data_IF_779547426782
#
_entry.id   IF_779547426782
#
_cell.length_a   1.000
_cell.length_b   1.000
_cell.length_c   1.000
_cell.angle_alpha   90.00
_cell.angle_beta   90.00
_cell.angle_gamma   90.00
#
_symmetry.space_group_name_H-M   'P 1'
#
loop_
_entity.id
_entity.type
_entity.pdbx_description
1 polymer ?
#
# COMPACT_ATOMS: atom_id res chain seq x y z
N UNK A 1 -7.93 23.12 10.64
CA UNK A 1 -6.07 22.56 9.93
C UNK A 1 -6.66 21.95 9.04
N UNK A 2 -5.67 22.17 7.84
CA UNK A 2 -5.79 21.37 6.48
C UNK A 2 -5.11 20.26 7.06
N UNK A 3 -5.82 18.80 7.19
CA UNK A 3 -5.74 17.19 6.49
C UNK A 3 -4.61 16.81 5.35
N UNK A 4 -3.19 16.29 5.24
CA UNK A 4 -2.46 16.42 4.33
C UNK A 4 -2.92 14.53 3.45
N UNK A 5 -3.68 14.02 4.43
CA UNK A 5 -4.36 12.59 3.63
C UNK A 5 -5.24 12.22 4.21
N UNK A 6 -6.37 11.53 3.78
CA UNK A 6 -7.39 10.90 4.31
C UNK A 6 -7.65 9.22 4.34
N UNK A 7 -7.84 9.05 5.42
CA UNK A 7 -8.19 6.91 5.39
C UNK A 7 -9.35 7.07 5.74
N UNK A 8 -10.11 5.57 4.55
CA UNK A 8 -11.48 5.32 5.04
C UNK A 8 -11.88 4.11 5.43
N UNK A 9 -12.93 3.94 5.91
CA UNK A 9 -13.70 2.74 6.03
C UNK A 9 -14.95 2.62 5.51
N UNK A 10 -15.71 1.85 4.61
CA UNK A 10 -16.67 1.23 4.24
C UNK A 10 -17.39 0.29 5.39
N UNK A 11 -18.29 0.92 5.85
CA UNK A 11 -18.98 -0.54 6.85
C UNK A 11 -20.61 -0.23 6.74
N UNK A 12 -21.14 -1.20 7.14
CA UNK A 12 -22.89 -1.35 7.92
C UNK A 12 -22.86 -2.39 9.07
N UNK A 13 -23.17 -1.64 9.51
CA UNK A 13 -23.41 -2.44 11.15
C UNK A 13 -24.63 -2.60 11.34
N UNK A 14 -25.68 -1.50 10.88
CA UNK A 14 -27.00 -1.19 11.08
C UNK A 14 -27.92 -1.86 9.58
N UNK A 15 -27.53 -2.30 8.89
CA UNK A 15 -27.97 -2.22 7.71
C UNK A 15 -28.01 -0.92 6.40
N UNK A 16 -27.28 0.02 6.98
CA UNK A 16 -27.46 0.89 5.87
C UNK A 16 -25.79 0.77 5.65
N UNK A 17 -25.28 1.08 4.90
CA UNK A 17 -23.98 1.66 4.16
C UNK A 17 -23.52 2.80 4.15
N UNK A 18 -22.53 3.07 5.49
CA UNK A 18 -22.11 4.25 5.63
C UNK A 18 -20.41 4.26 5.29
N UNK A 19 -19.73 5.44 4.83
CA UNK A 19 -18.07 5.37 5.15
C UNK A 19 -17.56 6.59 6.02
N UNK A 20 -16.37 5.94 6.65
CA UNK A 20 -15.95 6.73 7.96
C UNK A 20 -14.71 7.48 7.70
N UNK A 21 -14.40 8.37 7.39
CA UNK A 21 -13.38 9.33 7.22
C UNK A 21 -12.56 9.39 8.33
N UNK A 22 -10.93 9.39 8.08
CA UNK A 22 -10.09 10.25 9.50
C UNK A 22 -8.67 10.66 8.77
N UNK A 23 -8.30 12.00 9.16
CA UNK A 23 -7.39 12.49 8.68
C UNK A 23 -6.25 12.80 9.48
N UNK A 24 -6.01 12.71 10.84
CA UNK A 24 -4.81 12.62 11.60
C UNK A 24 -5.07 13.93 12.34
N UNK A 25 -6.07 14.92 12.01
CA UNK A 25 -5.76 16.35 12.50
C UNK A 25 -7.16 16.52 13.24
N UNK A 26 -8.48 16.17 12.78
CA UNK A 26 -9.94 17.22 13.08
C UNK A 26 -10.81 15.49 13.75
N UNK A 27 -12.17 15.75 14.06
CA UNK A 27 -12.55 14.57 14.24
C UNK A 27 -13.26 13.54 13.39
N UNK A 28 -13.30 12.29 13.24
CA UNK A 28 -13.78 11.30 11.89
C UNK A 28 -15.19 12.33 11.58
N UNK A 29 -15.30 11.80 10.17
CA UNK A 29 -16.44 11.87 9.75
C UNK A 29 -16.89 11.16 8.97
N UNK A 30 -18.59 10.67 9.40
CA UNK A 30 -19.12 10.00 9.04
C UNK A 30 -20.30 10.46 7.70
N UNK A 31 -20.24 9.48 6.68
CA UNK A 31 -21.75 9.78 5.64
C UNK A 31 -22.03 9.18 5.00
N UNK A 32 -23.16 8.61 5.46
CA UNK A 32 -24.68 7.93 4.71
C UNK A 32 -24.66 7.61 3.10
N UNK A 33 -25.47 6.90 2.84
CA UNK A 33 -25.89 6.82 1.15
C UNK A 33 -26.98 7.86 1.08
N UNK A 34 -26.97 9.04 1.81
CA UNK A 34 -27.87 10.56 1.30
C UNK A 34 -26.67 11.21 1.23
N UNK A 35 -25.35 10.53 1.48
CA UNK A 35 -24.10 12.03 1.67
C UNK A 35 -24.47 12.76 2.37
N UNK A 36 -24.87 12.39 3.87
CA UNK A 36 -25.06 13.29 4.74
C UNK A 36 -23.55 13.52 5.89
N UNK A 37 -23.47 14.27 6.21
CA UNK A 37 -22.24 14.18 6.86
C UNK A 37 -22.41 13.86 8.39
N UNK A 38 -21.71 13.71 9.44
CA UNK A 38 -21.81 13.62 10.35
C UNK A 38 -20.63 13.76 11.32
N UNK A 39 -20.28 14.45 12.38
CA UNK A 39 -18.81 14.42 12.92
C UNK A 39 -18.96 13.44 14.13
N UNK A 40 -18.26 12.61 14.49
CA UNK A 40 -18.08 11.71 15.71
C UNK A 40 -18.02 12.34 16.87
N UNK A 41 -18.92 12.86 17.47
CA UNK A 41 -18.89 13.80 18.77
C UNK A 41 -17.81 13.31 19.95
N UNK A 42 -17.12 12.00 19.40
CA UNK A 42 -16.34 11.48 20.95
C UNK A 42 -15.15 12.22 20.21
N UNK A 43 -14.24 12.73 21.71
CA UNK A 43 -13.00 13.90 21.97
C UNK A 43 -11.41 12.61 21.77
N UNK A 44 -11.72 11.44 21.81
CA UNK A 44 -10.97 10.44 22.61
C UNK A 44 -10.25 9.75 20.92
N UNK A 45 -11.56 9.84 19.91
CA UNK A 45 -10.84 9.44 18.62
C UNK A 45 -10.33 10.43 17.60
N UNK A 46 -10.83 12.01 17.83
CA UNK A 46 -10.40 13.51 17.39
C UNK A 46 -9.05 13.00 17.23
N UNK A 47 -8.41 13.47 15.57
CA UNK A 47 -6.73 13.02 15.13
C UNK A 47 -6.48 11.70 15.26
N UNK A 48 -7.16 11.18 15.15
CA UNK A 48 -7.39 9.50 14.00
C UNK A 48 -6.86 9.33 12.90
N UNK A 49 -5.78 8.83 12.79
CA UNK A 49 -5.31 8.57 10.92
C UNK A 49 -5.79 7.25 10.68
N UNK A 50 -5.43 6.63 11.24
CA UNK A 50 -6.37 4.88 10.90
C UNK A 50 -7.63 4.97 11.37
N UNK A 51 -8.42 4.09 10.76
CA UNK A 51 -9.85 3.45 11.37
C UNK A 51 -10.09 2.16 10.38
N UNK A 52 -10.80 1.29 11.04
CA UNK A 52 -11.22 0.01 10.67
C UNK A 52 -12.33 -0.55 11.04
N UNK A 53 -13.49 -1.28 10.47
CA UNK A 53 -14.25 -2.23 11.12
C UNK A 53 -14.08 -2.98 11.45
N UNK A 54 -13.96 -3.70 12.49
CA UNK A 54 -13.89 -5.17 12.89
C UNK A 54 -14.58 -5.54 13.97
N UNK A 55 -15.27 -6.91 13.66
CA UNK A 55 -16.68 -7.28 14.54
C UNK A 55 -17.60 -6.58 14.98
N UNK A 56 -18.02 -5.76 14.15
CA UNK A 56 -19.22 -4.94 14.52
C UNK A 56 -18.62 -3.98 15.01
N UNK A 57 -17.31 -3.79 15.99
CA UNK A 57 -16.64 -2.43 16.38
C UNK A 57 -16.07 -1.24 15.49
N UNK A 58 -16.24 0.04 15.77
CA UNK A 58 -15.30 0.57 14.92
C UNK A 58 -13.69 1.37 15.36
N UNK A 59 -12.72 0.88 15.05
CA UNK A 59 -11.16 0.68 15.49
C UNK A 59 -10.72 1.83 15.03
N UNK A 60 -10.20 2.80 15.64
CA UNK A 60 -9.51 4.25 15.84
C UNK A 60 -8.02 4.19 16.11
N UNK A 61 -6.97 4.37 15.25
CA UNK A 61 -5.79 4.45 16.07
C UNK A 61 -4.84 5.27 15.45
N UNK A 62 -3.82 5.89 15.69
CA UNK A 62 -2.43 6.78 14.85
C UNK A 62 -2.72 7.87 15.79
N UNK A 63 -2.99 8.17 16.37
CA UNK A 63 -3.27 9.60 17.01
C UNK A 63 -1.83 10.34 17.47
N UNK A 64 -1.68 11.57 17.21
CA UNK A 64 -0.34 12.07 17.35
C UNK A 64 -0.20 12.18 19.04
N UNK A 65 -0.86 12.31 20.14
CA UNK A 65 -0.82 12.34 21.37
C UNK A 65 -0.85 11.02 21.62
N UNK A 66 -1.35 9.84 21.30
CA UNK A 66 -1.44 8.71 21.89
C UNK A 66 -0.95 7.41 20.59
N UNK A 67 -0.28 7.40 20.18
CA UNK A 67 0.35 6.72 18.94
C UNK A 67 0.27 5.01 19.08
N UNK A 68 0.22 4.64 20.63
CA UNK A 68 0.28 3.09 20.64
C UNK A 68 -0.78 3.00 21.20
N UNK A 69 -2.07 3.45 20.90
CA UNK A 69 -3.86 3.50 21.63
C UNK A 69 -4.59 3.12 20.14
N UNK A 70 -4.95 1.90 20.48
CA UNK A 70 -6.28 1.28 19.68
C UNK A 70 -7.44 1.99 20.32
N UNK A 71 -8.18 2.98 19.85
CA UNK A 71 -9.50 3.03 20.25
C UNK A 71 -10.90 2.07 19.54
N UNK A 72 -11.88 1.85 20.44
CA UNK A 72 -13.04 1.17 19.88
C UNK A 72 -14.46 1.19 20.00
N UNK A 73 -15.24 1.55 19.22
CA UNK A 73 -16.65 2.07 19.19
C UNK A 73 -17.16 0.65 20.10
N UNK A 74 -18.37 1.32 20.60
CA UNK A 74 -19.37 -0.01 21.27
C UNK A 74 -19.94 -0.52 19.20
N UNK A 75 -20.23 -2.10 20.37
CA UNK A 75 -20.71 -2.87 19.03
C UNK A 75 -21.92 -2.02 18.62
N UNK A 76 -21.89 -2.49 17.30
CA UNK A 76 -23.25 -1.59 16.02
C UNK A 76 -23.01 -0.29 16.32
N UNK A 77 -22.62 0.49 17.15
CA UNK A 77 -22.52 2.20 17.35
C UNK A 77 -21.27 2.51 16.96
N UNK A 78 -20.79 3.45 15.57
CA UNK A 78 -19.57 4.34 15.32
C UNK A 78 -19.27 5.42 15.85
N UNK A 79 -20.24 5.56 17.10
CA UNK A 79 -20.24 7.35 17.64
C UNK A 79 -20.68 7.14 19.30
N UNK A 80 -21.06 5.47 19.75
CA UNK A 80 -21.02 5.02 21.15
C UNK A 80 -19.32 5.21 21.47
N UNK A 81 -19.21 5.54 23.12
CA UNK A 81 -17.95 4.95 23.59
C UNK A 81 -18.33 4.79 24.84
N UNK A 82 -18.97 4.33 25.28
CA UNK A 82 -19.18 4.17 26.69
C UNK A 82 -19.00 2.38 27.14
N UNK A 83 -17.80 2.78 28.35
CA UNK A 83 -17.29 1.48 28.73
C UNK A 83 -18.03 0.20 28.84
N UNK A 84 -19.37 0.96 29.50
CA UNK A 84 -20.52 -0.15 30.19
C UNK A 84 -21.15 -1.11 29.03
N UNK A 85 -21.25 -0.25 27.80
CA UNK A 85 -21.79 -1.06 26.65
C UNK A 85 -20.56 -1.67 25.68
N UNK A 86 -19.50 -1.50 26.19
CA UNK A 86 -18.34 -2.20 25.32
C UNK A 86 -17.60 -1.50 24.30
N UNK A 87 -17.28 -0.33 24.54
CA UNK A 87 -16.23 0.46 24.04
C UNK A 87 -15.15 0.61 25.10
N UNK A 88 -13.99 0.76 24.57
CA UNK A 88 -12.94 0.72 24.77
C UNK A 88 -11.11 0.77 24.14
N UNK A 89 -10.41 0.82 24.83
CA UNK A 89 -9.19 0.92 24.07
C UNK A 89 -8.33 -0.27 24.93
N UNK A 90 -7.05 -0.73 24.04
CA UNK A 90 -5.91 -1.11 23.63
C UNK A 90 -4.66 -0.77 23.65
N UNK A 91 -3.68 -0.91 24.63
CA UNK A 91 -2.38 0.01 24.43
C UNK A 91 -1.45 -1.42 23.86
N UNK A 92 -0.74 -0.85 22.41
CA UNK A 92 0.10 -2.09 22.12
C UNK A 92 1.64 -1.45 22.64
N UNK A 93 2.45 -1.41 22.48
CA UNK A 93 3.86 -1.46 23.25
C UNK A 93 5.06 -0.84 21.99
N UNK A 94 4.31 -0.47 20.86
CA UNK A 94 4.83 0.08 19.50
C UNK A 94 3.76 1.26 18.94
N UNK A 95 4.62 2.44 17.87
CA UNK A 95 3.56 3.18 17.09
C UNK A 95 3.24 2.56 16.48
N UNK A 96 1.64 2.38 16.12
CA UNK A 96 0.82 2.27 15.16
C UNK A 96 1.04 2.79 14.23
N UNK A 97 0.95 2.55 12.85
CA UNK A 97 1.02 3.09 11.26
C UNK A 97 0.19 2.57 10.82
N UNK A 98 -0.80 1.39 10.73
CA UNK A 98 -1.71 0.97 9.86
C UNK A 98 -2.43 -0.07 10.71
N UNK A 99 -3.61 -0.10 10.15
CA UNK A 99 -4.76 -1.03 10.41
C UNK A 99 -5.25 -2.01 9.28
N UNK A 100 -5.11 -3.20 9.20
CA UNK A 100 -6.01 -3.78 8.45
C UNK A 100 -6.86 -4.99 8.54
N UNK A 101 -8.04 -5.16 8.20
CA UNK A 101 -8.38 -6.58 8.76
C UNK A 101 -8.24 -7.47 7.34
N UNK A 102 -8.20 -8.80 7.93
CA UNK A 102 -7.55 -9.64 6.98
C UNK A 102 -7.79 -10.95 7.64
N UNK A 103 -8.53 -11.97 7.27
CA UNK A 103 -9.04 -13.30 7.65
C UNK A 103 -9.59 -13.41 8.73
N UNK A 104 -10.73 -12.53 8.78
CA UNK A 104 -11.52 -12.51 10.29
C UNK A 104 -10.87 -11.92 11.37
N UNK A 105 -9.55 -11.62 11.39
CA UNK A 105 -8.83 -10.85 12.68
C UNK A 105 -8.09 -9.04 11.87
N UNK A 106 -8.17 -8.43 13.08
CA UNK A 106 -7.67 -7.12 12.52
C UNK A 106 -6.42 -7.38 12.69
N UNK A 107 -5.33 -7.16 12.29
CA UNK A 107 -3.58 -6.73 12.02
C UNK A 107 -3.21 -5.48 12.40
N UNK A 108 -2.53 -5.28 13.72
CA UNK A 108 -1.84 -3.27 13.84
C UNK A 108 -1.17 -3.95 13.18
N UNK A 109 -0.41 -2.99 12.59
CA UNK A 109 1.28 -2.96 11.70
C UNK A 109 1.49 -1.17 12.65
N UNK A 110 2.48 -2.30 13.32
CA UNK A 110 3.68 -0.83 13.85
C UNK A 110 5.06 -0.72 13.17
N UNK A 111 5.70 0.16 13.95
CA UNK A 111 6.64 0.90 13.52
C UNK A 111 7.85 -0.17 13.09
N UNK A 112 7.61 -1.39 14.18
CA UNK A 112 9.12 -2.01 14.43
C UNK A 112 8.49 -3.60 14.79
N UNK A 113 6.98 -3.52 14.85
CA UNK A 113 6.17 -4.84 15.28
C UNK A 113 5.08 -4.99 14.29
N UNK A 114 4.37 -5.95 14.79
CA UNK A 114 2.89 -6.59 13.70
C UNK A 114 2.44 -7.52 15.18
N UNK A 115 1.35 -7.04 15.04
CA UNK A 115 -0.14 -7.53 16.13
C UNK A 115 -1.10 -8.02 15.16
N UNK A 116 -2.06 -8.87 15.91
CA UNK A 116 -3.11 -9.96 15.33
C UNK A 116 -4.07 -9.45 16.70
N UNK A 117 -4.87 -8.58 16.44
CA UNK A 117 -6.40 -8.67 17.27
C UNK A 117 -7.47 -9.72 16.84
N UNK A 118 -7.57 -10.67 18.08
CA UNK A 118 -8.45 -11.39 17.79
C UNK A 118 -9.51 -11.55 18.73
N UNK A 119 -10.91 -12.26 19.12
CA UNK A 119 -11.95 -12.15 19.84
C UNK A 119 -12.91 -11.39 18.94
N UNK A 120 -14.09 -10.83 19.39
CA UNK A 120 -15.25 -10.53 18.90
C UNK A 120 -15.72 -9.56 20.01
N UNK A 121 -15.49 -9.15 21.32
CA UNK A 121 -16.00 -8.07 22.00
C UNK A 121 -15.19 -7.59 23.04
N UNK A 122 -14.94 -6.35 23.66
CA UNK A 122 -14.38 -6.14 25.18
C UNK A 122 -14.06 -7.12 25.81
N UNK A 123 -14.71 -8.19 26.08
CA UNK A 123 -14.37 -9.27 27.08
C UNK A 123 -13.52 -10.23 26.86
N UNK A 124 -13.16 -10.63 25.41
CA UNK A 124 -12.87 -11.78 24.49
C UNK A 124 -11.59 -11.18 23.64
N UNK A 125 -11.45 -9.67 23.74
CA UNK A 125 -10.18 -9.25 22.86
C UNK A 125 -9.41 -9.25 23.20
N UNK A 126 -7.87 -10.43 22.42
CA UNK A 126 -7.31 -10.83 22.69
C UNK A 126 -5.72 -10.13 21.62
N UNK A 127 -4.63 -9.50 21.91
CA UNK A 127 -3.71 -8.97 21.28
C UNK A 127 -2.15 -9.81 21.24
N UNK A 128 -2.30 -10.43 20.31
CA UNK A 128 -1.06 -11.40 19.63
C UNK A 128 -0.27 -10.68 19.30
N UNK A 129 1.21 -11.25 19.00
CA UNK A 129 2.11 -10.56 18.90
C UNK A 129 2.37 -11.38 17.30
N UNK A 130 2.27 -11.32 16.47
CA UNK A 130 2.55 -11.54 14.89
C UNK A 130 4.22 -11.70 14.84
N UNK A 131 5.33 -10.66 14.69
CA UNK A 131 6.10 -10.20 14.77
C UNK A 131 6.61 -9.21 15.79
N UNK A 132 8.00 -9.48 16.14
CA UNK A 132 8.79 -8.51 17.42
C UNK A 132 9.47 -8.05 16.62
N UNK A 133 10.17 -7.93 15.66
CA UNK A 133 11.31 -6.79 14.79
C UNK A 133 11.21 -6.61 13.79
N UNK A 134 9.75 -6.75 13.30
CA UNK A 134 9.49 -6.72 11.76
C UNK A 134 8.29 -5.82 11.83
N UNK A 135 8.38 -4.34 11.73
CA UNK A 135 7.42 -3.81 11.70
C UNK A 135 7.33 -3.29 9.85
N UNK A 136 6.25 -1.90 10.11
CA UNK A 136 5.87 -1.80 8.61
C UNK A 136 6.01 -0.29 8.84
N UNK A 137 7.10 0.62 7.46
CA UNK A 137 7.12 1.78 7.15
C UNK A 137 6.14 2.67 7.16
N UNK A 138 4.90 2.50 6.51
CA UNK A 138 3.85 3.32 5.87
C UNK A 138 2.71 2.34 5.77
N UNK A 139 1.34 2.79 6.11
CA UNK A 139 0.10 2.15 6.48
C UNK A 139 -0.23 2.44 4.81
N UNK A 140 -0.26 2.96 4.29
CA UNK A 140 -0.92 3.16 2.76
C UNK A 140 -0.33 1.63 1.70
N UNK A 141 1.07 1.25 2.10
CA UNK A 141 1.70 -0.02 1.53
C UNK A 141 0.74 -1.36 1.78
N UNK A 142 0.38 -1.23 2.66
CA UNK A 142 -0.37 -2.21 3.32
C UNK A 142 -1.84 -2.86 2.64
N UNK A 143 -1.59 -3.36 1.45
CA UNK A 143 -2.75 -4.27 0.88
C UNK A 143 -2.71 -5.90 0.64
N UNK A 144 -4.10 -6.43 0.70
CA UNK A 144 -4.77 -7.84 0.66
C UNK A 144 -3.63 -7.87 -1.04
N UNK A 145 -2.90 -8.84 -1.14
CA UNK A 145 -2.39 -9.60 -2.42
C UNK A 145 -1.89 -10.44 -2.15
N UNK A 146 -2.53 -11.35 -3.49
CA UNK A 146 -2.18 -13.31 -3.76
C UNK A 146 -2.57 -13.85 -2.15
N UNK A 147 -3.47 -13.37 -1.38
CA UNK A 147 -4.53 -14.56 -0.32
C UNK A 147 -3.19 -14.27 1.09
N UNK A 148 -2.62 -13.12 1.04
CA UNK A 148 -1.67 -12.71 2.01
C UNK A 148 -2.23 -11.06 2.05
N UNK A 149 -1.50 -10.74 3.34
CA UNK A 149 -1.10 -8.91 3.53
C UNK A 149 0.13 -8.90 3.47
N UNK A 150 0.43 -7.84 1.96
CA UNK A 150 1.64 -7.56 1.70
C UNK A 150 1.96 -6.45 1.87
N UNK A 151 3.13 -5.41 2.80
CA UNK A 151 3.51 -4.23 3.13
C UNK A 151 5.27 -3.96 2.88
N UNK A 152 5.64 -2.66 2.91
CA UNK A 152 6.78 -2.23 3.26
C UNK A 152 7.20 -2.12 4.40
N UNK A 153 8.61 -2.96 4.62
CA UNK A 153 9.01 -3.47 5.79
C UNK A 153 10.31 -2.11 5.57
N UNK A 154 11.17 -2.36 6.80
CA UNK A 154 12.18 -1.32 6.85
C UNK A 154 13.56 -1.91 5.66
N UNK A 155 13.15 -2.93 5.67
CA UNK A 155 14.47 -3.58 4.44
C UNK A 155 13.57 -4.18 2.66
N UNK A 156 12.47 -3.57 2.71
CA UNK A 156 11.97 -3.69 1.59
C UNK A 156 10.63 -4.35 1.59
N UNK A 157 9.78 -5.00 0.18
CA UNK A 157 8.61 -5.72 0.40
C UNK A 157 8.62 -7.23 1.47
N UNK A 158 7.40 -6.65 1.86
CA UNK A 158 7.47 -8.51 3.02
C UNK A 158 5.95 -9.11 2.79
N UNK A 159 5.48 -10.43 3.04
CA UNK A 159 4.34 -10.82 3.08
C UNK A 159 4.01 -11.10 4.89
N UNK A 160 2.84 -11.17 5.76
CA UNK A 160 2.34 -11.62 6.67
C UNK A 160 2.60 -12.97 7.03
N UNK A 161 1.86 -13.72 6.12
CA UNK A 161 2.39 -15.34 6.32
C UNK A 161 4.45 -15.61 6.15
N UNK A 162 4.69 -15.06 5.10
CA UNK A 162 6.01 -14.97 4.83
C UNK A 162 6.63 -14.87 6.46
N UNK A 163 6.46 -14.22 7.15
CA UNK A 163 6.90 -13.11 8.24
C UNK A 163 7.08 -13.96 9.31
N UNK A 164 5.85 -14.62 9.59
CA UNK A 164 5.06 -15.19 10.81
C UNK A 164 5.60 -16.69 10.78
N UNK A 165 6.08 -17.32 9.71
CA UNK A 165 6.35 -18.72 9.64
C UNK A 165 7.51 -19.04 9.85
N UNK A 166 8.25 -17.86 9.61
CA UNK A 166 9.81 -18.05 9.78
C UNK A 166 10.61 -17.70 10.92
N UNK A 167 10.27 -16.77 11.68
CA UNK A 167 10.45 -16.11 12.93
C UNK A 167 11.62 -15.88 13.12
N UNK A 168 12.53 -15.60 11.81
CA UNK A 168 13.64 -15.15 11.67
C UNK A 168 13.09 -14.04 10.05
N UNK A 169 14.23 -12.79 10.87
CA UNK A 169 14.17 -12.09 9.74
C UNK A 169 14.57 -11.46 8.47
N UNK A 170 15.57 -12.90 8.13
CA UNK A 170 15.90 -12.65 6.24
C UNK A 170 15.60 -13.23 5.14
N UNK A 171 14.28 -14.05 5.73
CA UNK A 171 13.65 -14.81 4.80
C UNK A 171 12.24 -14.44 4.20
N UNK A 172 11.87 -13.56 4.90
CA UNK A 172 10.16 -13.03 4.36
C UNK A 172 10.41 -11.53 3.75
N UNK A 173 11.70 -11.54 3.00
CA UNK A 173 11.62 -10.60 2.35
C UNK A 173 11.69 -10.69 0.78
N UNK A 174 10.48 -10.55 0.12
CA UNK A 174 10.12 -10.86 -1.17
C UNK A 174 10.71 -9.97 -2.40
N UNK A 175 11.06 -8.65 -2.09
CA UNK A 175 11.86 -7.84 -3.19
C UNK A 175 13.85 -8.15 -2.78
N UNK A 176 14.30 -9.46 -2.43
CA UNK A 176 15.85 -9.09 -2.19
C UNK A 176 16.38 -9.27 -3.03
N UNK A 177 15.84 -9.39 -4.50
CA UNK A 177 16.88 -9.31 -5.61
C UNK A 177 16.53 -7.94 -6.50
N UNK A 178 15.92 -7.22 -5.49
CA UNK A 178 15.81 -5.55 -6.31
C UNK A 178 15.93 -4.98 -4.84
N UNK A 179 16.64 -5.25 -4.25
CA UNK A 179 16.74 -4.55 -2.52
C UNK A 179 17.16 -3.16 -2.67
N UNK A 180 18.87 -2.82 -3.71
CA UNK A 180 18.85 -1.64 -3.91
C UNK A 180 18.08 -0.68 -4.35
N UNK A 181 17.14 -0.67 -4.98
CA UNK A 181 15.93 -0.02 -5.77
C UNK A 181 14.95 0.27 -4.23
N UNK A 182 14.58 -0.40 -3.37
CA UNK A 182 13.86 -0.30 -2.16
C UNK A 182 14.60 0.93 -1.37
N UNK A 183 15.88 0.14 -1.00
CA UNK A 183 16.75 1.29 -0.24
C UNK A 183 16.54 2.72 -0.52
N UNK A 184 17.36 2.47 -2.01
CA UNK A 184 17.39 3.97 -2.30
C UNK A 184 16.10 4.72 -2.03
N UNK A 185 14.69 4.00 -3.15
CA UNK A 185 13.47 4.72 -2.91
C UNK A 185 12.82 5.17 -1.34
N UNK A 186 13.10 4.07 -0.63
CA UNK A 186 12.85 4.69 0.94
C UNK A 186 13.33 5.32 1.94
N UNK A 187 14.93 5.73 1.55
CA UNK A 187 15.28 6.80 2.27
C UNK A 187 15.41 7.96 1.38
N UNK A 188 15.01 8.30 -0.18
CA UNK A 188 14.81 9.51 -0.78
C UNK A 188 13.06 9.81 -0.97
N UNK A 189 12.15 9.08 -0.12
CA UNK A 189 10.65 8.97 0.16
C UNK A 189 10.17 9.75 0.99
N UNK A 190 9.51 10.55 1.21
CA UNK A 190 8.47 10.94 2.18
C UNK A 190 6.78 10.56 2.15
N UNK A 191 6.29 10.18 0.74
CA UNK A 191 5.39 10.09 0.47
C UNK A 191 5.04 8.37 0.20
N UNK A 192 4.15 7.96 0.53
CA UNK A 192 4.29 6.69 0.05
C UNK A 192 2.89 5.92 -0.51
N UNK A 193 2.22 5.73 -1.43
CA UNK A 193 1.24 5.28 -1.73
C UNK A 193 0.87 3.16 -2.06
N UNK A 194 0.15 2.88 -2.53
CA UNK A 194 0.12 1.48 -2.80
C UNK A 194 -0.96 1.03 -3.13
N UNK A 195 -1.27 0.32 -4.74
CA UNK A 195 -2.17 -0.26 -5.35
C UNK A 195 -2.24 -1.52 -5.69
N UNK A 196 -3.38 -2.66 -5.52
CA UNK A 196 -3.64 -4.22 -6.38
C UNK A 196 -4.38 -3.85 -7.01
N UNK A 197 -3.72 -4.59 -8.10
CA UNK A 197 -4.49 -4.89 -9.65
C UNK A 197 -4.58 -6.13 -9.59
N UNK A 198 -5.85 -6.88 -9.26
CA UNK A 198 -6.17 -8.33 -9.08
C UNK A 198 -6.14 -8.96 -10.15
N UNK A 199 -6.80 -8.40 -11.28
CA UNK A 199 -6.39 -9.13 -13.17
C UNK A 199 -5.33 -9.46 -13.31
N UNK A 200 -4.39 -8.51 -13.13
CA UNK A 200 -2.76 -8.38 -13.29
C UNK A 200 -1.99 -9.26 -12.27
N UNK A 201 -2.47 -9.93 -10.67
CA UNK A 201 -2.12 -10.38 -10.19
C UNK A 201 -0.47 -9.58 -9.69
N UNK A 202 -1.04 -7.68 -9.57
CA UNK A 202 -0.18 -6.94 -9.27
C UNK A 202 -0.70 -6.02 -8.31
N UNK A 203 0.74 -5.51 -7.35
CA UNK A 203 0.93 -4.90 -6.52
C UNK A 203 1.76 -3.50 -6.78
N UNK A 204 0.95 -2.67 -7.23
CA UNK A 204 2.25 -1.20 -7.23
C UNK A 204 2.26 -0.67 -6.20
N UNK A 205 3.67 -0.04 -6.07
CA UNK A 205 3.85 0.53 -4.53
C UNK A 205 4.65 2.25 -5.54
N UNK A 206 4.44 3.02 -5.19
CA UNK A 206 4.71 4.47 -5.29
C UNK A 206 5.73 5.50 -4.28
N UNK A 207 6.38 5.71 -4.49
CA UNK A 207 7.76 6.35 -4.12
C UNK A 207 7.45 7.78 -4.28
N UNK A 208 7.01 8.87 -3.67
CA UNK A 208 7.12 10.12 -3.80
C UNK A 208 7.83 10.99 -2.94
N UNK A 209 8.95 12.23 -3.45
CA UNK A 209 9.45 13.35 -2.76
C UNK A 209 8.26 14.58 -2.76
N UNK A 210 8.80 15.08 -1.40
CA UNK A 210 8.02 16.40 -1.28
C UNK A 210 8.09 17.73 -1.95
N UNK A 211 9.14 17.31 -2.70
CA UNK A 211 9.59 18.53 -3.42
C UNK A 211 8.80 18.31 -4.58
N UNK A 212 7.77 19.76 -5.34
CA UNK A 212 7.22 20.07 -6.33
C UNK A 212 8.61 19.83 -7.25
N UNK A 213 9.68 20.23 -6.90
CA UNK A 213 11.08 19.84 -8.43
C UNK A 213 11.62 18.61 -9.10
N UNK A 214 10.85 17.46 -8.23
CA UNK A 214 11.30 16.65 -8.92
C UNK A 214 10.34 15.44 -9.11
N UNK A 215 10.18 15.56 -11.10
CA UNK A 215 9.39 14.87 -11.93
C UNK A 215 9.73 13.78 -11.72
N UNK A 216 10.35 13.00 -10.95
CA UNK A 216 11.02 11.52 -11.07
C UNK A 216 10.02 11.04 -10.19
N UNK A 217 9.21 10.62 -9.76
CA UNK A 217 8.43 9.64 -9.29
C UNK A 217 8.70 8.51 -9.29
N UNK A 218 9.14 7.58 -8.68
CA UNK A 218 9.36 5.97 -9.16
C UNK A 218 8.30 5.31 -8.96
N UNK A 219 7.83 4.00 -9.60
CA UNK A 219 7.24 2.92 -8.81
C UNK A 219 7.33 1.83 -8.95
N UNK A 220 7.37 1.23 -8.27
CA UNK A 220 7.97 -0.49 -8.49
C UNK A 220 6.63 -1.51 -8.40
N UNK A 221 6.57 -2.03 -9.74
CA UNK A 221 5.28 -3.06 -9.90
C UNK A 221 6.55 -4.29 -9.27
N UNK A 222 5.41 -5.05 -8.65
CA UNK A 222 5.36 -6.70 -8.09
C UNK A 222 4.45 -7.21 -8.80
N UNK A 223 4.59 -8.49 -9.67
CA UNK A 223 3.53 -8.89 -9.82
C UNK A 223 4.20 -10.85 -9.89
N UNK A 224 3.15 -10.96 -8.79
CA UNK A 224 3.29 -12.86 -8.93
C UNK A 224 3.03 -13.59 -9.72
N UNK A 225 3.93 -14.69 -10.28
CA UNK A 225 3.84 -15.48 -11.01
C UNK A 225 4.66 -17.02 -10.43
N UNK A 226 2.97 -17.98 -10.65
CA UNK A 226 3.24 -18.84 -9.86
C UNK A 226 3.89 -18.88 -8.30
N UNK A 227 4.93 -19.17 -7.68
CA UNK A 227 5.76 -19.11 -6.50
C UNK A 227 6.57 -17.81 -6.92
N UNK A 228 6.45 -17.02 -7.97
CA UNK A 228 7.94 -16.21 -8.22
C UNK A 228 7.23 -14.69 -7.99
N UNK A 229 7.97 -13.78 -7.55
CA UNK A 229 8.11 -12.26 -7.58
C UNK A 229 8.92 -11.52 -8.56
N UNK A 230 7.88 -10.94 -9.63
CA UNK A 230 8.84 -10.58 -10.59
C UNK A 230 8.16 -8.93 -10.13
N UNK A 231 9.83 -7.87 -10.20
CA UNK A 231 9.90 -6.62 -10.36
C UNK A 231 10.03 -5.82 -11.37
N UNK A 232 9.47 -4.30 -11.63
CA UNK A 232 9.78 -3.80 -12.93
C UNK A 232 9.45 -2.28 -12.12
N UNK A 233 9.89 -1.71 -12.47
CA UNK A 233 9.84 0.09 -12.60
C UNK A 233 8.86 0.44 -13.50
N UNK A 234 8.19 1.70 -12.63
CA UNK A 234 7.38 2.44 -13.27
C UNK A 234 7.78 4.08 -13.32
N UNK A 235 7.83 4.53 -14.51
CA UNK A 235 8.26 6.04 -13.87
C UNK A 235 7.14 6.93 -14.54
N UNK A 236 6.83 8.13 -14.53
CA UNK A 236 6.14 9.57 -14.70
C UNK A 236 4.98 9.33 -14.05
N UNK A 237 4.69 8.54 -13.65
CA UNK A 237 3.18 8.30 -11.99
C UNK A 237 3.35 8.69 -10.98
N UNK A 238 2.92 9.91 -10.69
CA UNK A 238 2.83 10.67 -9.22
C UNK A 238 1.78 11.00 -8.94
N UNK A 239 1.22 9.61 -7.86
CA UNK A 239 0.04 9.52 -7.25
C UNK A 239 0.21 10.42 -5.89
N UNK A 240 -0.89 11.04 -5.33
CA UNK A 240 -1.29 11.69 -3.75
C UNK A 240 -2.25 10.36 -3.30
N UNK A 241 -2.97 9.49 -4.01
CA UNK A 241 -3.28 8.67 -3.73
C UNK A 241 -3.69 7.72 -4.89
N UNK A 242 -4.32 6.32 -4.54
CA UNK A 242 -4.43 5.08 -5.46
C UNK A 242 -5.30 4.55 -4.97
N UNK A 243 -6.59 3.89 -5.99
CA UNK A 243 -7.60 3.35 -5.80
C UNK A 243 -8.19 2.43 -7.23
N UNK A 244 -8.93 1.46 -6.56
CA UNK A 244 -9.11 0.57 -7.69
C UNK A 244 -10.52 0.70 -7.67
N UNK A 245 -11.38 0.49 -8.65
CA UNK A 245 -12.80 0.25 -8.74
C UNK A 245 -13.51 -0.19 -10.03
N UNK A 246 -14.57 -1.34 -9.80
CA UNK A 246 -14.43 -2.10 -11.53
C UNK A 246 -15.52 -1.30 -12.36
N UNK A 247 -15.36 -1.03 -13.33
CA UNK A 247 -15.87 -0.21 -14.27
C UNK A 247 -16.47 -1.07 -15.64
N UNK A 248 -17.71 -1.53 -15.76
CA UNK A 248 -18.17 -2.29 -16.43
C UNK A 248 -17.11 -3.91 -17.11
N UNK A 249 -16.90 -4.42 -15.86
CA UNK A 249 -16.59 -5.48 -15.56
C UNK A 249 -14.72 -5.70 -15.35
N UNK A 250 -14.56 -4.76 -15.72
CA UNK A 250 -12.88 -4.34 -16.14
C UNK A 250 -12.29 -3.58 -14.57
N UNK A 251 -11.35 -3.94 -14.13
CA UNK A 251 -10.45 -3.48 -13.15
C UNK A 251 -9.72 -2.20 -13.51
N UNK A 252 -10.81 -0.70 -13.35
CA UNK A 252 -10.38 0.70 -13.43
C UNK A 252 -8.91 0.80 -12.21
N UNK A 253 -7.77 1.46 -12.99
CA UNK A 253 -6.97 1.93 -11.17
C UNK A 253 -6.96 4.14 -11.67
N UNK A 254 -6.91 4.07 -10.68
CA UNK A 254 -7.59 5.45 -10.53
C UNK A 254 -5.99 6.28 -9.41
N UNK A 255 -5.56 7.24 -9.95
CA UNK A 255 -4.83 7.78 -9.24
C UNK A 255 -4.79 9.29 -9.56
N UNK A 256 -5.14 10.11 -7.66
CA UNK A 256 -4.91 11.36 -7.57
C UNK A 256 -3.42 12.14 -7.79
N UNK A 257 -3.83 12.89 -8.40
CA UNK A 257 -2.28 13.82 -8.68
C UNK A 257 -2.09 15.25 -7.63
N UNK A 258 -0.86 15.67 -7.67
CA UNK A 258 -0.88 16.77 -7.00
C UNK A 258 -1.26 17.71 -7.59
N UNK A 259 -1.39 18.02 -8.89
CA UNK A 259 -2.27 19.01 -9.56
C UNK A 259 -3.94 18.83 -9.65
N UNK A 260 -4.68 18.31 -8.72
CA UNK A 260 -5.88 18.28 -8.22
C UNK A 260 -6.65 17.73 -9.30
N UNK A 261 -5.81 16.65 -10.21
CA UNK A 261 -6.70 15.99 -10.88
C UNK A 261 -6.69 14.52 -10.90
N UNK A 262 -7.81 13.78 -11.23
CA UNK A 262 -7.85 12.21 -11.02
C UNK A 262 -7.40 11.32 -12.47
N UNK A 263 -6.73 10.44 -12.45
CA UNK A 263 -5.85 10.26 -13.68
C UNK A 263 -6.70 8.58 -13.43
N UNK A 264 -7.22 8.42 -14.91
CA UNK A 264 -7.13 7.17 -14.88
C UNK A 264 -6.20 5.75 -15.59
N UNK A 265 -4.84 4.99 -14.80
CA UNK A 265 -4.11 4.52 -15.14
C UNK A 265 -4.70 3.49 -16.86
N UNK A 266 -3.37 2.93 -17.22
CA UNK A 266 -3.68 2.19 -18.20
C UNK A 266 -5.05 2.40 -19.51
N UNK A 267 -5.18 3.44 -19.53
CA UNK A 267 -6.19 4.08 -20.75
C UNK A 267 -5.40 5.46 -21.34
N UNK A 268 -5.77 4.64 -23.01
CA UNK A 268 -4.80 5.21 -24.01
C UNK A 268 -3.31 4.88 -23.92
N UNK A 269 -2.39 6.06 -24.91
CA UNK A 269 -1.07 5.49 -25.24
C UNK A 269 -0.47 6.82 -24.56
N UNK A 270 -0.63 7.46 -24.01
CA UNK A 270 -0.13 9.17 -23.65
C UNK A 270 -0.18 9.39 -21.78
N UNK A 271 0.70 9.95 -21.66
CA UNK A 271 0.45 10.06 -19.92
C UNK A 271 0.06 11.47 -20.15
N UNK A 272 -1.04 12.06 -20.10
CA UNK A 272 -1.76 13.17 -20.38
C UNK A 272 -1.18 14.23 -21.35
N UNK A 273 -1.22 13.53 -22.22
CA UNK A 273 -0.99 13.75 -24.27
C UNK A 273 0.81 13.87 -23.94
N UNK A 274 1.53 13.47 -23.15
CA UNK A 274 2.93 13.41 -22.71
C UNK A 274 3.21 12.13 -23.49
N UNK A 275 4.26 11.89 -23.93
CA UNK A 275 4.96 10.56 -24.78
C UNK A 275 5.18 9.45 -23.89
N UNK A 276 4.83 8.48 -23.28
CA UNK A 276 5.21 7.54 -22.93
C UNK A 276 6.89 6.63 -23.06
N UNK A 277 7.67 6.60 -22.31
CA UNK A 277 9.21 6.68 -22.52
C UNK A 277 9.34 5.26 -21.96
N UNK A 278 9.63 4.05 -22.59
CA UNK A 278 9.71 2.51 -22.25
C UNK A 278 11.02 2.35 -22.19
N UNK A 279 12.15 1.77 -21.45
CA UNK A 279 13.56 1.31 -21.74
C UNK A 279 13.48 -0.19 -21.01
N UNK A 280 13.78 -0.91 -21.61
CA UNK A 280 14.17 -2.58 -21.26
C UNK A 280 15.54 -2.48 -21.31
N UNK A 281 16.39 -2.98 -20.33
CA UNK A 281 17.97 -3.32 -20.38
C UNK A 281 17.86 -5.10 -20.12
N UNK A 282 18.30 -5.78 -20.96
CA UNK A 282 18.97 -7.33 -20.57
C UNK A 282 19.98 -7.47 -19.94
N UNK A 283 19.85 -8.32 -18.89
CA UNK A 283 21.25 -8.53 -18.31
C UNK A 283 22.42 -8.72 -19.08
N UNK A 284 23.76 -9.01 -18.44
CA UNK A 284 24.91 -9.21 -19.58
C UNK A 284 24.82 -10.75 -19.90
N UNK A 285 25.08 -10.68 -21.48
CA UNK A 285 25.25 -11.80 -22.08
C UNK A 285 25.87 -12.16 -22.43
N UNK A 286 26.74 -13.11 -21.59
CA UNK A 286 28.15 -13.99 -21.88
C UNK A 286 28.09 -15.25 -22.82
N UNK A 287 27.05 -15.48 -23.73
CA UNK A 287 26.65 -16.37 -24.92
C UNK A 287 27.34 -17.24 -24.43
N UNK A 288 26.98 -18.04 -23.17
CA UNK A 288 28.03 -19.41 -23.43
C UNK A 288 29.49 -19.09 -22.58
N UNK A 289 31.07 -19.17 -22.86
CA UNK A 289 32.06 -19.33 -21.91
C UNK A 289 32.25 -17.98 -22.75
N UNK A 290 32.50 -16.67 -20.94
CA UNK A 290 32.96 -15.50 -21.16
C UNK A 290 34.48 -15.35 -21.49
N UNK A 291 35.18 -16.28 -21.86
CA UNK A 291 36.70 -16.18 -22.17
C UNK A 291 36.92 -16.46 -23.41
N UNK A 292 35.80 -16.85 -24.53
CA UNK A 292 35.86 -16.40 -25.80
C UNK A 292 35.71 -15.76 -26.27
N UNK A 293 36.40 -14.57 -27.27
CA UNK A 293 35.67 -13.27 -27.87
C UNK A 293 34.23 -13.97 -29.09
N UNK A 294 33.14 -13.25 -28.89
CA UNK A 294 32.45 -13.40 -29.41
C UNK A 294 32.31 -12.67 -30.82
N UNK A 295 31.69 -13.11 -32.01
CA UNK A 295 31.46 -11.80 -33.46
C UNK A 295 29.74 -11.65 -33.50
N UNK A 296 29.00 -10.90 -32.93
CA UNK A 296 27.75 -10.51 -33.37
C UNK A 296 27.27 -10.02 -34.80
N UNK A 297 26.93 -11.22 -35.30
CA UNK A 297 26.28 -10.70 -36.87
C UNK A 297 25.11 -9.90 -37.11
N UNK A 298 24.04 -10.66 -36.16
CA UNK A 298 22.78 -10.01 -36.22
C UNK A 298 22.19 -9.64 -34.71
N UNK A 299 21.52 -8.85 -34.70
CA UNK A 299 20.30 -8.37 -33.84
C UNK A 299 18.76 -8.44 -34.51
N UNK A 300 18.16 -9.23 -34.10
CA UNK A 300 16.64 -8.86 -34.42
C UNK A 300 15.58 -8.77 -33.46
N UNK A 301 14.82 -7.91 -33.43
CA UNK A 301 14.08 -7.09 -32.26
C UNK A 301 12.42 -7.02 -33.02
N UNK A 302 11.79 -8.10 -32.20
CA UNK A 302 10.82 -8.20 -32.98
C UNK A 302 9.45 -7.25 -31.87
N UNK A 303 9.08 -6.24 -32.43
CA UNK A 303 7.77 -5.88 -31.99
C UNK A 303 6.26 -6.00 -32.20
N UNK A 304 5.35 -5.52 -31.07
CA UNK A 304 4.01 -6.10 -31.18
C UNK A 304 3.19 -4.46 -31.06
N UNK A 305 3.62 -3.60 -32.06
CA UNK A 305 3.11 -1.90 -31.79
C UNK A 305 1.43 -2.10 -31.65
N UNK A 306 1.11 -1.25 -30.49
CA UNK A 306 0.04 -0.85 -30.30
C UNK A 306 -0.40 0.27 -31.32
N UNK A 307 0.60 1.22 -31.33
CA UNK A 307 0.72 2.38 -31.99
C UNK A 307 1.78 2.65 -32.58
N UNK A 308 2.64 3.82 -33.24
CA UNK A 308 3.73 3.95 -34.02
C UNK A 308 4.53 4.58 -32.76
N UNK A 309 5.92 3.80 -32.88
CA UNK A 309 7.04 3.83 -32.02
C UNK A 309 7.67 4.19 -32.70
N UNK A 310 8.53 5.01 -31.45
CA UNK A 310 10.44 5.27 -32.20
C UNK A 310 10.96 4.25 -30.97
N UNK A 311 12.11 3.54 -31.53
CA UNK A 311 13.05 2.64 -30.62
C UNK A 311 14.59 2.77 -31.25
N UNK A 312 15.34 2.86 -30.05
CA UNK A 312 16.73 3.22 -30.37
C UNK A 312 17.50 1.88 -29.68
N UNK A 313 18.09 1.15 -30.53
CA UNK A 313 18.86 0.10 -29.85
C UNK A 313 20.46 0.51 -29.40
N UNK A 314 20.95 0.49 -28.15
CA UNK A 314 22.04 0.86 -27.75
C UNK A 314 22.63 -0.74 -27.62
N UNK A 315 23.72 -1.05 -28.05
CA UNK A 315 24.76 -2.44 -27.43
C UNK A 315 25.98 -1.66 -26.69
N UNK A 316 26.26 -2.44 -25.59
CA UNK A 316 26.91 -2.18 -25.06
C UNK A 316 28.06 -3.41 -25.12
N UNK A 317 29.22 -3.15 -24.85
CA UNK A 317 30.17 -4.66 -24.77
C UNK A 317 31.62 -3.95 -23.81
N UNK A 318 31.74 -5.38 -23.05
CA UNK A 318 32.81 -5.52 -21.77
C UNK A 318 32.28 -3.90 -20.75
N UNK A 319 31.58 -4.07 -20.48
CA UNK A 319 30.98 -3.17 -19.54
C UNK A 319 30.97 -1.54 -19.64
N UNK A 320 30.96 -1.39 -21.25
CA UNK A 320 31.60 0.24 -21.26
C UNK A 320 30.20 1.08 -21.75
#
# INVERSE_FOLDING_TARGET
>A
TSASKYSLERYNFDGNDKIIFVDGANAPVIFNTSLTAADVSESSVSGSKFVAAYRNHMFYAGKSTTPQELIFSEPFDEDGFQSADGAGSIKVDDTIVGLKVFRSNLFIFCANRIFKLTGSSLANFAVEPVTRNIGCINGDTIQEFAGDLIFLGPDGLRTVAGTSRIGDVELGTISKNVQSLFDKNIRDSSLFESVVIPDKTQYRIFFTKDTVADNLTRGIVCVMRGDKYEFSEILGIRPSCTDTFIDAGDVAVLHGSFDGFVHRQEKGNTFDETVIFGRYRSPDLSFGDSGIRKHMQRVILNFKPEAAIDADLFLRYDNE
#
